data_IF_237629009506
#
_entry.id   IF_237629009506
#
_cell.length_a   1.000
_cell.length_b   1.000
_cell.length_c   1.000
_cell.angle_alpha   90.00
_cell.angle_beta   90.00
_cell.angle_gamma   90.00
#
_symmetry.space_group_name_H-M   'P 1'
#
loop_
_entity.id
_entity.type
_entity.pdbx_description
1 polymer ?
#
# COMPACT_ATOMS: atom_id res chain seq x y z
N UNK A 1 -52.66 -42.26 -14.94
CA UNK A 1 -51.83 -40.62 -16.32
C UNK A 1 -51.12 -40.27 -15.39
N UNK A 2 -49.74 -39.32 -15.86
CA UNK A 2 -49.37 -38.42 -14.68
C UNK A 2 -49.60 -37.34 -15.13
N UNK A 3 -50.23 -36.41 -14.25
CA UNK A 3 -50.87 -34.66 -14.91
C UNK A 3 -49.43 -33.70 -14.28
N UNK A 4 -48.68 -33.25 -15.48
CA UNK A 4 -47.85 -32.51 -15.56
C UNK A 4 -48.02 -31.05 -14.97
N UNK A 5 -47.81 -30.30 -14.20
CA UNK A 5 -47.96 -28.68 -13.96
C UNK A 5 -47.12 -27.73 -14.25
N UNK A 6 -46.88 -27.10 -15.28
CA UNK A 6 -45.45 -26.29 -15.07
C UNK A 6 -45.80 -25.05 -15.15
N UNK A 7 -45.54 -24.03 -14.38
CA UNK A 7 -45.67 -22.64 -13.78
C UNK A 7 -44.19 -22.02 -13.95
N UNK A 8 -44.44 -20.94 -14.99
CA UNK A 8 -43.13 -19.98 -15.10
C UNK A 8 -43.84 -18.48 -14.42
N UNK A 9 -42.61 -18.36 -13.40
CA UNK A 9 -42.47 -17.43 -12.59
C UNK A 9 -41.15 -16.37 -13.42
N UNK A 10 -41.17 -14.88 -13.25
CA UNK A 10 -40.17 -14.38 -13.77
C UNK A 10 -40.64 -12.62 -12.50
N UNK A 11 -39.84 -12.34 -12.61
CA UNK A 11 -39.00 -11.36 -11.39
C UNK A 11 -38.81 -10.22 -11.80
N UNK A 12 -38.18 -10.54 -12.72
CA UNK A 12 -37.40 -9.19 -13.80
C UNK A 12 -35.69 -9.33 -13.51
N UNK A 13 -35.74 -9.74 -11.98
CA UNK A 13 -34.15 -10.36 -11.34
C UNK A 13 -33.88 -11.60 -11.52
N UNK A 14 -34.93 -12.73 -11.66
CA UNK A 14 -34.75 -14.43 -11.41
C UNK A 14 -35.71 -15.23 -12.39
N UNK A 15 -35.43 -15.73 -13.09
CA UNK A 15 -36.39 -16.69 -13.84
C UNK A 15 -36.56 -18.11 -12.97
N UNK A 16 -37.82 -18.38 -12.63
CA UNK A 16 -37.64 -19.35 -11.99
C UNK A 16 -38.68 -20.30 -12.81
N UNK A 17 -38.27 -21.76 -12.94
CA UNK A 17 -39.01 -22.67 -13.57
C UNK A 17 -39.55 -23.61 -12.54
N UNK A 18 -40.49 -23.94 -12.34
CA UNK A 18 -41.04 -24.51 -10.94
C UNK A 18 -42.30 -25.92 -12.25
N UNK A 19 -41.30 -27.09 -11.84
CA UNK A 19 -41.90 -28.20 -12.45
C UNK A 19 -42.44 -29.20 -11.04
N UNK A 20 -43.60 -29.59 -11.25
CA UNK A 20 -44.37 -30.15 -10.23
C UNK A 20 -44.65 -31.37 -10.62
N UNK A 21 -43.95 -32.48 -10.41
CA UNK A 21 -44.37 -34.29 -10.87
C UNK A 21 -45.00 -34.98 -9.38
N UNK A 22 -46.06 -35.07 -9.35
CA UNK A 22 -46.58 -36.36 -8.44
C UNK A 22 -46.31 -37.56 -8.64
N UNK A 23 -44.95 -37.53 -8.31
CA UNK A 23 -44.11 -39.58 -8.12
C UNK A 23 -43.75 -39.04 -6.62
N UNK A 24 -44.24 -40.78 -6.08
CA UNK A 24 -43.98 -40.62 -4.44
C UNK A 24 -42.49 -41.05 -3.85
N UNK A 25 -41.77 -40.72 -4.74
CA UNK A 25 -40.20 -41.12 -4.36
C UNK A 25 -39.56 -39.93 -4.31
N UNK A 26 -38.87 -39.90 -3.10
CA UNK A 26 -37.46 -38.81 -2.50
C UNK A 26 -37.20 -38.48 -3.40
N UNK A 27 -36.92 -37.21 -4.20
CA UNK A 27 -35.91 -36.54 -4.97
C UNK A 27 -35.34 -35.87 -4.73
N UNK A 28 -33.93 -35.79 -4.32
CA UNK A 28 -33.05 -35.06 -4.13
C UNK A 28 -33.24 -33.92 -4.69
N UNK A 29 -33.69 -32.39 -4.08
CA UNK A 29 -33.28 -31.08 -4.80
C UNK A 29 -32.24 -31.10 -4.90
N UNK A 30 -31.08 -31.05 -6.34
CA UNK A 30 -30.16 -30.06 -6.19
C UNK A 30 -30.57 -28.92 -6.71
N UNK A 31 -29.65 -27.62 -5.95
CA UNK A 31 -30.51 -26.44 -6.41
C UNK A 31 -28.58 -26.15 -6.72
N UNK A 32 -28.66 -25.89 -7.94
CA UNK A 32 -27.80 -25.17 -9.38
C UNK A 32 -27.43 -24.01 -8.47
N UNK A 33 -26.31 -23.36 -7.30
CA UNK A 33 -26.09 -22.05 -7.19
C UNK A 33 -25.40 -21.51 -8.62
N UNK A 34 -26.09 -20.90 -9.29
CA UNK A 34 -25.26 -19.96 -10.34
C UNK A 34 -24.75 -18.73 -9.98
N UNK A 35 -24.82 -18.58 -8.67
CA UNK A 35 -24.24 -17.30 -8.34
C UNK A 35 -22.31 -17.30 -8.58
N UNK A 36 -22.07 -17.17 -9.52
CA UNK A 36 -20.51 -17.24 -10.03
C UNK A 36 -20.13 -16.25 -10.75
N UNK A 37 -20.69 -14.67 -10.55
CA UNK A 37 -20.12 -13.75 -11.41
C UNK A 37 -19.72 -12.44 -10.77
N UNK A 38 -20.71 -12.26 -10.00
CA UNK A 38 -20.56 -10.93 -9.31
C UNK A 38 -19.95 -10.50 -7.92
N UNK A 39 -20.19 -11.74 -7.12
CA UNK A 39 -18.74 -12.16 -5.71
C UNK A 39 -17.08 -11.61 -6.27
N UNK A 40 -16.64 -12.19 -7.37
CA UNK A 40 -15.47 -12.49 -8.28
C UNK A 40 -15.19 -10.71 -8.64
N UNK A 41 -16.10 -10.38 -9.15
CA UNK A 41 -15.63 -9.01 -9.93
C UNK A 41 -15.94 -8.08 -8.75
N UNK A 42 -16.21 -8.16 -7.56
CA UNK A 42 -16.08 -7.17 -6.46
C UNK A 42 -15.02 -7.48 -5.69
N UNK A 43 -14.57 -8.53 -5.44
CA UNK A 43 -13.31 -9.68 -4.93
C UNK A 43 -12.34 -8.52 -5.43
N UNK A 44 -12.57 -9.18 -6.68
CA UNK A 44 -11.46 -8.24 -7.24
C UNK A 44 -11.03 -6.66 -7.63
N UNK A 45 -11.88 -5.58 -7.55
CA UNK A 45 -12.28 -4.43 -7.30
C UNK A 45 -11.16 -4.21 -6.01
N UNK A 46 -11.74 -4.90 -4.76
CA UNK A 46 -11.68 -4.44 -3.57
C UNK A 46 -9.56 -4.70 -3.82
N UNK A 47 -9.30 -5.53 -4.12
CA UNK A 47 -7.93 -5.85 -4.05
C UNK A 47 -7.27 -5.16 -5.29
N UNK A 48 -7.79 -4.28 -6.10
CA UNK A 48 -7.00 -3.59 -6.99
C UNK A 48 -7.21 -2.13 -6.15
N UNK A 49 -7.78 -1.94 -5.48
CA UNK A 49 -8.03 -0.95 -4.45
C UNK A 49 -7.19 -0.93 -3.30
N UNK A 50 -7.32 -2.04 -2.97
CA UNK A 50 -5.68 -2.11 -1.31
C UNK A 50 -5.03 -1.98 -2.41
N UNK A 51 -4.12 -2.23 -3.69
CA UNK A 51 -3.10 -2.60 -4.33
C UNK A 51 -2.75 -1.07 -4.72
N UNK A 52 -3.68 -0.70 -4.73
CA UNK A 52 -2.85 0.68 -5.21
C UNK A 52 -2.95 2.16 -3.93
N UNK A 53 -3.70 1.44 -2.69
CA UNK A 53 -3.56 2.16 -1.66
C UNK A 53 -2.06 1.58 -0.99
N UNK A 54 -1.86 0.35 -1.21
CA UNK A 54 -0.51 0.47 -0.43
C UNK A 54 0.46 0.85 -1.39
N UNK A 55 0.36 1.14 -3.07
CA UNK A 55 1.27 1.50 -3.74
C UNK A 55 1.72 3.18 -3.69
N UNK A 56 0.37 3.80 -3.52
CA UNK A 56 0.45 5.31 -2.80
C UNK A 56 1.15 5.27 -1.39
N UNK A 57 0.95 5.10 -0.78
CA UNK A 57 1.58 4.68 0.88
C UNK A 57 3.65 4.19 0.52
N UNK A 58 3.72 3.60 -0.10
CA UNK A 58 5.37 3.17 -0.24
C UNK A 58 5.86 4.27 -0.78
N UNK A 59 4.71 4.25 -2.36
CA UNK A 59 5.50 5.59 -3.09
C UNK A 59 5.72 7.06 -2.18
N UNK A 60 4.75 7.53 -1.59
CA UNK A 60 4.81 8.48 -0.49
C UNK A 60 5.79 8.82 0.64
N UNK A 61 6.38 7.08 0.97
CA UNK A 61 7.52 7.17 1.61
C UNK A 61 8.82 7.04 1.01
N UNK A 62 8.54 6.70 -0.08
CA UNK A 62 9.83 6.91 -1.06
C UNK A 62 10.95 7.82 -1.09
N UNK A 63 9.45 9.24 -1.12
CA UNK A 63 10.19 10.55 -1.13
C UNK A 63 10.82 11.34 0.14
N UNK A 64 9.96 10.38 1.50
CA UNK A 64 10.93 10.99 2.56
C UNK A 64 12.43 9.98 2.31
N UNK A 65 12.46 9.12 1.37
CA UNK A 65 14.15 8.46 1.43
C UNK A 65 15.06 9.22 0.89
N UNK A 66 14.83 9.30 -0.75
CA UNK A 66 14.97 10.64 -1.30
C UNK A 66 16.05 11.76 -0.66
N UNK A 67 14.99 12.31 0.37
CA UNK A 67 15.22 13.39 0.76
C UNK A 67 16.43 13.77 1.87
N UNK A 68 16.23 12.27 2.85
CA UNK A 68 17.24 11.95 3.60
C UNK A 68 18.58 11.81 3.41
N UNK A 69 18.57 11.53 2.36
CA UNK A 69 20.11 11.10 1.36
C UNK A 69 20.38 12.43 1.08
N UNK A 70 19.39 13.21 0.96
CA UNK A 70 20.01 14.72 0.48
C UNK A 70 20.19 15.56 1.08
N UNK A 71 19.45 15.38 2.55
CA UNK A 71 19.41 15.47 4.22
C UNK A 71 20.62 15.65 4.42
N UNK A 72 21.59 14.46 4.34
CA UNK A 72 22.34 13.73 4.76
C UNK A 72 24.18 14.15 4.32
N UNK A 73 23.62 14.39 2.87
CA UNK A 73 25.39 14.76 2.14
C UNK A 73 25.46 16.40 2.55
N UNK A 74 24.03 16.73 2.55
CA UNK A 74 24.20 18.89 3.24
C UNK A 74 24.62 18.66 4.40
N UNK A 75 24.35 17.80 5.43
CA UNK A 75 24.77 17.89 6.63
C UNK A 75 26.19 17.42 6.84
N UNK A 76 26.83 16.36 5.75
CA UNK A 76 28.27 15.91 5.99
C UNK A 76 28.93 17.28 5.34
N UNK A 77 28.88 17.60 4.61
CA UNK A 77 29.15 18.73 3.62
C UNK A 77 29.37 19.87 4.43
N UNK A 78 28.29 20.69 5.41
CA UNK A 78 28.12 21.23 6.51
C UNK A 78 29.49 21.21 8.23
N UNK A 79 29.35 19.66 8.20
CA UNK A 79 30.62 19.44 9.18
C UNK A 79 31.74 19.15 8.89
N UNK A 80 32.08 18.88 7.42
CA UNK A 80 33.49 18.89 6.93
C UNK A 80 34.05 20.62 6.56
N UNK A 81 33.24 21.74 6.59
CA UNK A 81 33.54 23.16 6.31
C UNK A 81 33.88 23.16 7.91
N UNK A 82 32.44 22.82 9.10
CA UNK A 82 32.89 23.24 10.51
C UNK A 82 34.12 23.00 10.87
N UNK A 83 34.65 21.54 10.64
CA UNK A 83 35.76 21.24 10.78
C UNK A 83 37.22 22.06 10.49
N UNK A 84 37.48 22.50 9.58
CA UNK A 84 38.03 23.39 8.49
C UNK A 84 37.79 24.62 9.32
N UNK A 85 36.74 25.14 9.77
CA UNK A 85 36.64 26.51 10.31
C UNK A 85 37.28 26.13 11.40
N UNK A 86 37.12 24.96 12.23
CA UNK A 86 37.64 24.57 13.45
C UNK A 86 39.34 24.78 13.58
N UNK A 87 39.57 23.77 12.79
CA UNK A 87 40.98 24.04 12.38
C UNK A 87 41.85 25.35 12.40
N UNK A 88 40.84 25.93 11.55
CA UNK A 88 41.35 27.11 10.97
C UNK A 88 41.55 28.24 12.52
N UNK A 89 40.59 28.35 13.53
CA UNK A 89 40.39 29.23 14.49
C UNK A 89 41.39 28.36 15.51
N UNK A 90 42.08 27.70 15.68
CA UNK A 90 42.97 26.25 16.11
C UNK A 90 44.74 27.12 16.14
N UNK A 91 44.33 26.82 14.63
CA UNK A 91 45.87 27.45 14.47
C UNK A 91 46.52 29.25 14.21
N UNK A 92 45.01 29.89 14.27
CA UNK A 92 45.27 31.23 14.69
C UNK A 92 45.58 31.89 16.16
N UNK A 93 44.83 30.97 16.83
CA UNK A 93 45.13 30.67 18.67
C UNK A 93 46.34 30.58 18.97
N UNK A 94 47.10 29.28 18.77
CA UNK A 94 48.05 29.15 18.42
C UNK A 94 49.04 29.99 18.46
N UNK A 95 48.96 30.41 17.47
CA UNK A 95 49.77 31.57 16.44
C UNK A 95 50.34 32.83 17.28
N UNK A 96 48.88 33.22 17.91
CA UNK A 96 48.38 34.57 19.15
C UNK A 96 48.93 33.78 20.65
N UNK A 97 49.03 32.99 20.86
CA UNK A 97 49.62 31.89 21.93
C UNK A 97 51.15 32.91 21.92
N UNK A 98 52.21 31.65 21.11
CA UNK A 98 53.52 31.42 20.63
C UNK A 98 53.70 33.02 20.45
N UNK A 99 53.13 34.20 19.96
CA UNK A 99 53.92 35.54 19.69
C UNK A 99 53.63 35.76 21.22
N UNK A 100 52.33 36.11 22.24
CA UNK A 100 52.60 36.35 23.25
C UNK A 100 53.74 35.84 24.03
N UNK A 101 53.73 34.86 24.49
CA UNK A 101 54.79 33.74 25.00
C UNK A 101 56.32 34.02 24.82
N UNK A 102 56.48 34.05 23.17
CA UNK A 102 57.91 34.43 22.73
C UNK A 102 58.96 36.08 22.92
N UNK A 103 57.66 36.97 23.50
CA UNK A 103 58.12 38.25 23.91
C UNK A 103 59.01 38.24 25.10
N UNK A 104 58.84 37.03 25.75
CA UNK A 104 59.23 37.05 27.33
C UNK A 104 60.88 36.73 27.90
N UNK A 105 61.65 36.33 26.48
CA UNK A 105 63.21 35.82 27.11
C UNK A 105 64.27 37.17 25.71
#
# INVERSE_FOLDING_TARGET
>A
MVDERVTTTDDGVTTERVVERTDSRPDTVYVEKSGGGGGLLVGLLILIALAVGAWFLLAQNNSEVAKDNAVTEAASKVGDAADNVGQAAQDAGAAVQDAADGDGN
#
